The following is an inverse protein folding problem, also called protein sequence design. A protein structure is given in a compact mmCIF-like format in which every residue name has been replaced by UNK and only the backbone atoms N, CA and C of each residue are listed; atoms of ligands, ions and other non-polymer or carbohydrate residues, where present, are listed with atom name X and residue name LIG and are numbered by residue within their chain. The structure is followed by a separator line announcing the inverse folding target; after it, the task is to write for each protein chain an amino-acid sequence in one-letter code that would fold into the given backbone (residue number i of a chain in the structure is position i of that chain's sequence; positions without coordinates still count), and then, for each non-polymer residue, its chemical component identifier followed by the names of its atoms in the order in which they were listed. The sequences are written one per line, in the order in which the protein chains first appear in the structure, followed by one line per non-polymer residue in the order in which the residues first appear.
data_IF_589305694920
#
_entry.id   IF_589305694920
#
_cell.length_a   1.000
_cell.length_b   1.000
_cell.length_c   1.000
_cell.angle_alpha   90.00
_cell.angle_beta   90.00
_cell.angle_gamma   90.00
#
_symmetry.space_group_name_H-M   'P 1'
#
loop_
_entity.id
_entity.type
_entity.pdbx_description
1 polymer ?
#
# COMPACT_ATOMS: atom_id res chain seq x y z
N UNK A 1 18.36 18.79 1.07
CA UNK A 1 17.91 20.13 2.60
C UNK A 1 16.59 19.46 3.32
N UNK A 2 17.14 20.17 4.34
CA UNK A 2 15.39 20.02 5.39
C UNK A 2 14.83 20.73 4.94
N UNK A 3 13.42 20.96 4.53
CA UNK A 3 12.25 21.72 4.34
C UNK A 3 12.03 22.65 5.70
N UNK A 4 12.24 23.70 5.76
CA UNK A 4 11.57 25.16 6.73
C UNK A 4 10.42 24.59 7.67
N UNK A 5 9.93 23.62 6.85
CA UNK A 5 8.22 23.79 7.48
C UNK A 5 8.23 22.20 7.89
N UNK A 6 9.64 21.37 8.10
CA UNK A 6 9.30 19.99 8.36
C UNK A 6 8.94 19.18 9.93
N UNK A 7 9.22 20.32 10.31
CA UNK A 7 8.21 19.82 12.24
C UNK A 7 6.92 20.01 11.96
N UNK A 8 6.49 20.73 10.64
CA UNK A 8 4.69 20.20 10.87
C UNK A 8 4.37 19.44 10.29
N UNK A 9 5.31 18.79 9.29
CA UNK A 9 5.45 18.09 8.99
C UNK A 9 5.88 16.37 9.13
N UNK A 10 5.97 15.83 10.34
CA UNK A 10 6.30 14.88 11.48
C UNK A 10 7.63 14.80 11.42
N UNK A 11 8.25 15.82 11.28
CA UNK A 11 10.08 15.86 11.22
C UNK A 11 10.30 15.46 9.62
N UNK A 12 9.73 14.97 8.56
CA UNK A 12 9.94 14.13 7.39
C UNK A 12 11.08 14.84 6.65
N UNK A 13 11.72 14.62 6.12
CA UNK A 13 12.52 14.46 5.01
C UNK A 13 11.65 14.90 3.56
N UNK A 14 12.55 15.73 2.55
CA UNK A 14 11.57 15.86 1.44
C UNK A 14 11.66 14.61 0.57
N UNK A 15 12.15 13.87 1.20
CA UNK A 15 12.20 12.23 -0.07
C UNK A 15 10.89 11.83 0.72
N UNK A 16 11.10 11.40 2.16
CA UNK A 16 9.85 10.87 2.71
C UNK A 16 8.54 11.68 2.44
N UNK A 17 8.50 13.14 2.02
CA UNK A 17 7.16 13.95 1.64
C UNK A 17 6.84 12.91 0.50
N UNK A 18 7.92 12.90 -0.20
CA UNK A 18 7.50 12.66 -1.89
C UNK A 18 6.81 11.11 -1.72
N UNK A 19 7.13 10.46 -0.95
CA UNK A 19 6.88 8.81 -1.15
C UNK A 19 5.20 8.70 -1.57
N UNK A 20 4.89 9.71 -0.64
CA UNK A 20 3.50 8.88 -0.67
C UNK A 20 2.61 10.14 -1.54
N UNK A 21 2.82 10.83 -2.51
CA UNK A 21 2.34 11.25 -3.51
C UNK A 21 2.23 10.74 -5.16
N UNK A 22 0.64 11.08 -4.94
CA UNK A 22 -0.37 10.29 -5.67
C UNK A 22 -0.53 11.33 -6.89
N UNK A 23 0.00 11.66 -8.14
CA UNK A 23 -0.41 12.27 -9.50
C UNK A 23 -1.44 11.37 -10.35
N UNK A 24 -1.89 12.04 -11.18
CA UNK A 24 -3.10 11.12 -12.01
C UNK A 24 -2.13 10.70 -12.89
N UNK A 25 -1.04 10.93 -13.82
CA UNK A 25 -0.22 9.82 -14.41
C UNK A 25 0.35 8.25 -13.92
N UNK A 26 0.34 8.84 -12.20
CA UNK A 26 1.22 7.60 -11.93
C UNK A 26 -0.01 6.90 -11.14
N UNK A 27 -1.51 7.12 -10.89
CA UNK A 27 -2.81 6.50 -10.61
C UNK A 27 -2.91 5.67 -11.41
N UNK A 28 -2.42 5.25 -12.81
CA UNK A 28 -3.24 5.42 -13.70
C UNK A 28 -2.19 3.47 -13.91
N UNK A 29 -0.81 3.81 -13.07
CA UNK A 29 -0.08 3.17 -13.47
C UNK A 29 0.41 1.79 -11.70
N UNK A 30 -0.45 2.06 -11.25
CA UNK A 30 -0.79 1.39 -10.07
C UNK A 30 -1.26 0.32 -9.89
N UNK A 31 -1.12 -0.59 -8.98
CA UNK A 31 -2.30 -1.90 -8.55
C UNK A 31 -3.20 -1.15 -7.66
N UNK A 32 -4.21 -1.71 -7.50
CA UNK A 32 -5.30 -1.24 -6.30
C UNK A 32 -4.98 -1.60 -4.83
N UNK A 33 -3.52 -2.14 -4.78
CA UNK A 33 -3.45 -2.27 -3.53
C UNK A 33 -1.85 -1.39 -3.40
N UNK A 34 -1.46 -0.44 -3.94
CA UNK A 34 -0.56 0.29 -3.36
C UNK A 34 -0.78 1.08 -2.34
N UNK A 35 0.39 1.47 -1.95
CA UNK A 35 -0.03 1.66 -0.39
C UNK A 35 -0.73 3.97 -0.52
N UNK A 36 -0.92 3.77 -1.30
CA UNK A 36 -0.80 5.84 -1.81
C UNK A 36 -2.41 6.01 -1.90
N UNK A 37 -3.16 4.79 -1.94
CA UNK A 37 -4.46 4.30 -2.11
C UNK A 37 -5.30 4.17 -1.10
N UNK A 38 -4.67 4.23 0.13
CA UNK A 38 -4.84 3.60 1.56
C UNK A 38 -5.56 4.65 1.75
N UNK A 39 -6.78 4.63 2.44
CA UNK A 39 -7.73 5.98 2.66
C UNK A 39 -7.68 6.74 4.03
N UNK A 40 -7.34 5.81 5.25
CA UNK A 40 -6.87 6.40 6.49
C UNK A 40 -5.86 7.21 6.65
N UNK A 41 -4.69 6.66 6.10
CA UNK A 41 -3.35 7.41 5.50
C UNK A 41 -3.52 8.78 4.48
N UNK A 42 -4.02 9.19 3.57
CA UNK A 42 -4.44 10.43 3.06
C UNK A 42 -5.58 11.29 3.59
N UNK A 43 -6.71 10.60 4.44
CA UNK A 43 -7.05 11.38 5.58
C UNK A 43 -6.53 11.99 6.34
N UNK A 44 -5.60 11.41 7.29
CA UNK A 44 -4.76 12.12 8.00
C UNK A 44 -3.45 13.05 7.34
N UNK A 45 -2.94 12.64 6.66
CA UNK A 45 -2.53 13.57 5.45
C UNK A 45 -3.05 15.25 5.21
N UNK A 46 -4.57 14.93 4.95
CA UNK A 46 -5.61 16.22 4.73
C UNK A 46 -5.90 16.68 5.95
N UNK A 47 -5.53 16.24 7.28
CA UNK A 47 -5.58 16.95 8.33
C UNK A 47 -6.88 16.47 8.78
N UNK A 48 -7.69 15.24 8.45
CA UNK A 48 -8.86 15.26 9.13
C UNK A 48 -8.97 13.96 9.82
N UNK A 49 -8.06 14.04 11.18
CA UNK A 49 -7.60 13.03 12.10
C UNK A 49 -9.18 11.68 12.77
N UNK A 50 -10.08 12.52 12.73
CA UNK A 50 -11.38 11.73 12.67
C UNK A 50 -11.49 11.09 11.85
N UNK A 51 -11.92 11.22 10.65
CA UNK A 51 -11.92 10.73 9.68
C UNK A 51 -10.65 9.39 9.58
N UNK A 52 -9.67 9.82 9.64
CA UNK A 52 -8.89 8.72 9.28
C UNK A 52 -8.57 7.92 10.52
N UNK A 53 -9.09 7.92 11.62
CA UNK A 53 -9.60 6.81 12.55
C UNK A 53 -10.41 5.65 12.25
N UNK A 54 -11.20 6.43 12.12
CA UNK A 54 -12.40 5.68 11.49
C UNK A 54 -12.25 4.50 10.57
N UNK A 55 -11.58 5.22 9.53
CA UNK A 55 -11.42 4.55 8.07
C UNK A 55 -10.03 3.77 8.56
N UNK A 56 -8.90 3.73 9.58
CA UNK A 56 -8.13 3.08 10.11
C UNK A 56 -8.90 1.93 11.12
N UNK A 57 -9.59 1.84 11.56
CA UNK A 57 -10.46 0.75 12.42
C UNK A 57 -11.50 0.15 11.55
N UNK A 58 -11.94 0.44 10.25
CA UNK A 58 -12.37 0.03 9.50
C UNK A 58 -11.69 -0.81 8.38
N UNK A 59 -10.61 -0.78 7.94
CA UNK A 59 -9.67 -1.48 7.19
C UNK A 59 -8.95 -2.64 8.14
N UNK A 60 -8.61 -2.78 9.25
CA UNK A 60 -7.78 -3.29 10.49
C UNK A 60 -9.02 -4.18 10.49
N UNK A 61 -10.22 -3.91 10.82
CA UNK A 61 -11.45 -5.12 11.21
C UNK A 61 -11.80 -5.53 9.64
N UNK A 62 -11.88 -5.21 8.59
CA UNK A 62 -11.59 -6.48 7.31
C UNK A 62 -10.71 -6.88 6.99
N UNK A 63 -9.15 -6.45 7.63
CA UNK A 63 -7.73 -7.44 7.60
C UNK A 63 -8.83 -8.60 8.59
N UNK A 64 -8.60 -8.37 9.80
CA UNK A 64 -9.27 -8.96 10.92
C UNK A 64 -10.64 -10.03 10.45
N UNK A 65 -11.06 -10.12 9.70
CA UNK A 65 -12.33 -10.93 9.05
C UNK A 65 -11.65 -11.47 8.20
N UNK A 66 -11.23 -11.35 7.06
CA UNK A 66 -10.57 -11.62 5.96
C UNK A 66 -9.90 -12.71 6.31
N UNK A 67 -9.15 -12.48 7.72
CA UNK A 67 -7.39 -13.62 8.17
C UNK A 67 -8.30 -14.98 8.65
N UNK A 68 -9.39 -14.70 9.35
CA UNK A 68 -10.20 -15.73 10.38
C UNK A 68 -10.87 -16.36 9.28
N UNK A 69 -11.77 -15.73 7.97
CA UNK A 69 -12.15 -16.65 7.19
C UNK A 69 -11.97 -17.29 5.74
N UNK A 70 -10.53 -17.34 6.03
CA UNK A 70 -9.49 -16.97 4.92
C UNK A 70 -9.43 -19.05 5.06
N UNK A 71 -9.51 -20.10 4.08
CA UNK A 71 -9.22 -21.24 4.62
C UNK A 71 -8.08 -21.93 3.73
N UNK A 72 -7.68 -21.04 2.98
CA UNK A 72 -5.89 -21.33 2.43
C UNK A 72 -5.05 -20.55 3.30
N UNK A 73 -3.88 -20.73 3.07
CA UNK A 73 -2.44 -20.08 3.39
C UNK A 73 -2.37 -18.92 2.72
N UNK A 74 -1.78 -17.43 2.94
CA UNK A 74 -1.57 -16.72 2.17
C UNK A 74 -0.14 -16.62 1.81
N UNK A 75 -0.71 -16.06 -0.16
CA UNK A 75 0.54 -16.70 -0.89
C UNK A 75 0.78 -15.13 -1.13
N UNK A 76 1.84 -13.92 -1.00
CA UNK A 76 2.18 -13.23 -1.51
C UNK A 76 2.04 -12.81 -3.40
N UNK A 77 1.54 -12.17 -3.69
CA UNK A 77 1.77 -12.06 -5.62
C UNK A 77 2.66 -11.72 -6.09
N UNK A 78 3.32 -10.65 -5.59
CA UNK A 78 4.90 -10.50 -6.21
C UNK A 78 6.30 -11.12 -5.23
N UNK A 79 6.17 -11.83 -4.91
CA UNK A 79 7.27 -12.49 -4.30
C UNK A 79 6.94 -14.08 -4.11
N UNK A 80 8.03 -14.65 -3.88
CA UNK A 80 8.24 -16.28 -3.49
C UNK A 80 9.06 -16.51 -2.44
N UNK A 81 8.06 -17.12 -1.78
CA UNK A 81 8.72 -17.71 -0.09
C UNK A 81 9.94 -18.32 -0.45
N UNK A 82 11.37 -18.28 -0.34
CA UNK A 82 11.89 -19.23 0.38
C UNK A 82 12.21 -20.61 1.06
N UNK A 83 13.08 -21.51 0.62
CA UNK A 83 13.22 -22.34 0.64
C UNK A 83 13.41 -22.52 2.84
N UNK A 84 13.77 -21.57 3.30
CA UNK A 84 13.75 -21.61 4.58
C UNK A 84 12.50 -20.87 5.54
N UNK A 85 10.99 -20.84 4.48
CA UNK A 85 9.72 -20.09 4.80
C UNK A 85 9.42 -18.81 5.80
N UNK A 86 10.97 -18.38 5.63
CA UNK A 86 11.04 -17.29 6.59
C UNK A 86 11.37 -15.31 6.24
N UNK A 87 11.93 -16.06 4.37
CA UNK A 87 12.57 -14.66 3.88
C UNK A 87 11.76 -15.11 2.54
N UNK A 88 11.34 -13.78 1.69
CA UNK A 88 10.51 -13.40 0.60
C UNK A 88 11.65 -13.33 -0.44
N UNK A 89 11.92 -13.42 -1.64
CA UNK A 89 12.70 -13.14 -2.98
C UNK A 89 11.56 -12.66 -4.21
N UNK A 90 11.68 -11.28 -4.66
CA UNK A 90 11.20 -10.82 -6.02
C UNK A 90 10.82 -11.63 -6.87
N UNK A 91 9.54 -11.77 -7.52
CA UNK A 91 9.81 -12.53 -8.39
C UNK A 91 10.00 -11.84 -10.04
N UNK A 92 10.79 -12.27 -10.67
CA UNK A 92 11.58 -12.22 -11.59
C UNK A 92 10.75 -11.45 -12.51
N UNK A 93 11.30 -9.62 -12.17
CA UNK A 93 10.14 -8.44 -12.74
C UNK A 93 8.85 -9.00 -13.28
N UNK A 94 7.93 -9.69 -12.44
CA UNK A 94 6.85 -9.81 -12.23
C UNK A 94 5.99 -8.77 -12.25
N UNK A 95 6.11 -7.90 -10.99
CA UNK A 95 5.74 -6.54 -11.17
C UNK A 95 5.70 -5.59 -12.10
N UNK A 96 7.13 -5.37 -12.82
CA UNK A 96 7.02 -4.57 -13.51
C UNK A 96 6.19 -4.95 -14.91
N UNK A 97 6.53 -6.37 -15.35
CA UNK A 97 5.74 -6.64 -16.47
C UNK A 97 4.10 -6.68 -16.11
N UNK A 98 3.79 -6.97 -15.33
CA UNK A 98 2.38 -7.16 -14.94
C UNK A 98 1.71 -5.24 -15.07
N UNK A 99 2.62 -4.32 -14.27
CA UNK A 99 2.34 -3.14 -14.79
C UNK A 99 2.27 -2.37 -15.82
N UNK A 100 3.52 -2.88 -16.97
CA UNK A 100 3.39 -2.64 -18.32
C UNK A 100 2.06 -3.22 -18.63
N UNK A 101 1.44 -4.48 -18.48
CA UNK A 101 0.01 -4.86 -18.67
C UNK A 101 -1.01 -4.42 -18.18
N UNK A 102 -0.86 -3.07 -17.41
CA UNK A 102 -1.84 -2.76 -16.66
C UNK A 102 -2.73 -3.69 -15.65
N UNK A 103 -1.63 -4.16 -14.82
CA UNK A 103 -1.97 -5.34 -14.03
C UNK A 103 -3.32 -6.71 -15.00
N UNK A 104 -3.00 -6.49 -16.09
CA UNK A 104 -4.56 -7.56 -16.79
C UNK A 104 -3.99 -9.20 -15.79
N UNK A 105 -5.26 -9.78 -15.92
CA UNK A 105 -5.26 -10.96 -15.07
C UNK A 105 -4.68 -11.10 -13.56
N UNK A 106 -4.52 -9.78 -12.77
CA UNK A 106 -4.19 -10.14 -11.58
C UNK A 106 -5.76 -10.04 -10.98
N UNK A 107 -5.86 -10.66 -10.31
CA UNK A 107 -7.54 -10.63 -9.21
C UNK A 107 -7.10 -9.86 -8.11
N UNK A 108 -7.14 -8.46 -7.89
CA UNK A 108 -6.67 -8.31 -6.43
C UNK A 108 -7.17 -8.13 -5.33
N UNK A 109 -7.33 -8.56 -4.22
CA UNK A 109 -8.28 -8.52 -3.11
C UNK A 109 -8.77 -7.10 -2.70
N UNK A 110 -9.82 -6.63 -2.78
CA UNK A 110 -10.67 -5.15 -2.05
C UNK A 110 -9.71 -5.72 -0.23
N UNK A 111 -8.71 -4.67 -0.49
CA UNK A 111 -7.93 -4.62 1.21
C UNK A 111 -8.73 -3.25 2.13
N UNK A 112 -8.99 -2.14 1.11
CA UNK A 112 -9.66 -1.00 1.71
C UNK A 112 -10.58 -0.59 0.87
#
# INVERSE_FOLDING_TARGET
AVLENSKQYYGFTRFAIELNELDDDLKEQLPSTDSRFRPDQRLLELGDTEAAEKEKARIEDAQRQRTRERPEEYRPIWFDVNHDQQSYKPKNNFYWNKRDEKFAGIDFMKLW
#
